data_IF_593796465459
#
_entry.id   IF_593796465459
#
_cell.length_a   1.000
_cell.length_b   1.000
_cell.length_c   1.000
_cell.angle_alpha   90.00
_cell.angle_beta   90.00
_cell.angle_gamma   90.00
#
_symmetry.space_group_name_H-M   'P 1'
#
loop_
_entity.id
_entity.type
_entity.pdbx_description
1 polymer ?
#
# COMPACT_ATOMS: atom_id res chain seq x y z
N UNK A 1 -15.51 -39.62 20.94
CA UNK A 1 -15.98 -37.55 20.61
C UNK A 1 -15.59 -36.70 22.07
N UNK A 2 -16.57 -38.26 22.93
CA UNK A 2 -16.34 -37.24 24.13
C UNK A 2 -15.04 -37.03 25.05
N UNK A 3 -14.33 -37.76 24.88
CA UNK A 3 -12.82 -37.60 24.89
C UNK A 3 -12.65 -35.77 24.57
N UNK A 4 -12.23 -35.65 23.31
CA UNK A 4 -11.84 -34.76 22.77
C UNK A 4 -12.44 -33.62 23.32
N UNK A 5 -13.94 -33.70 23.84
CA UNK A 5 -14.74 -32.81 24.25
C UNK A 5 -14.22 -32.56 26.01
N UNK A 6 -14.17 -33.31 26.83
CA UNK A 6 -13.25 -33.91 27.82
C UNK A 6 -12.03 -32.52 27.67
N UNK A 7 -11.00 -32.71 26.96
CA UNK A 7 -10.03 -32.49 26.46
C UNK A 7 -9.29 -30.96 26.54
N UNK A 8 -10.73 -30.52 24.73
CA UNK A 8 -10.74 -29.57 24.49
C UNK A 8 -11.72 -28.37 25.01
N UNK A 9 -12.84 -28.77 25.76
CA UNK A 9 -13.35 -28.23 26.51
C UNK A 9 -14.90 -27.17 25.52
N UNK A 10 -14.82 -27.91 24.25
CA UNK A 10 -15.60 -28.00 23.35
C UNK A 10 -15.95 -28.94 22.23
N UNK A 11 -17.18 -29.16 21.42
CA UNK A 11 -17.54 -29.91 20.70
C UNK A 11 -17.20 -29.20 19.32
N UNK A 12 -16.13 -30.41 18.70
CA UNK A 12 -15.99 -29.92 17.08
C UNK A 12 -16.75 -30.07 15.81
N UNK A 13 -17.48 -30.67 16.36
CA UNK A 13 -18.57 -31.02 15.69
C UNK A 13 -19.59 -29.65 14.87
N UNK A 14 -19.90 -29.34 16.61
CA UNK A 14 -20.79 -28.24 16.52
C UNK A 14 -19.83 -26.83 16.43
N UNK A 15 -18.95 -26.42 16.51
CA UNK A 15 -17.96 -25.15 16.52
C UNK A 15 -17.20 -25.10 15.31
N UNK A 16 -17.02 -26.30 14.56
CA UNK A 16 -15.66 -26.26 13.37
C UNK A 16 -16.23 -27.17 12.65
N UNK A 17 -16.00 -26.67 11.31
CA UNK A 17 -16.52 -27.07 9.73
C UNK A 17 -15.88 -28.03 9.34
N UNK A 18 -14.25 -28.09 9.69
CA UNK A 18 -13.35 -28.65 9.46
C UNK A 18 -12.41 -29.13 10.35
N UNK A 19 -11.75 -30.62 10.60
CA UNK A 19 -10.74 -30.70 11.56
C UNK A 19 -9.59 -29.45 11.49
N UNK A 20 -9.28 -29.06 10.56
CA UNK A 20 -7.83 -28.19 10.69
C UNK A 20 -8.94 -26.85 11.56
N UNK A 21 -10.41 -26.65 11.23
CA UNK A 21 -10.54 -25.00 12.32
C UNK A 21 -11.07 -25.78 13.71
N UNK A 22 -10.89 -27.10 14.04
CA UNK A 22 -10.91 -27.25 15.29
C UNK A 22 -9.47 -27.68 16.01
N UNK A 23 -8.64 -27.80 15.38
CA UNK A 23 -7.25 -27.65 15.68
C UNK A 23 -6.74 -26.91 15.99
N UNK A 24 -7.82 -25.56 14.85
CA UNK A 24 -6.78 -24.02 15.32
C UNK A 24 -7.64 -23.00 16.47
N UNK A 25 -8.99 -23.87 16.63
CA UNK A 25 -9.54 -23.29 17.84
C UNK A 25 -9.18 -23.90 19.14
N UNK A 26 -9.13 -25.09 19.10
CA UNK A 26 -8.24 -25.77 20.65
C UNK A 26 -6.72 -24.85 20.22
N UNK A 27 -6.03 -24.48 19.26
CA UNK A 27 -4.75 -23.26 19.77
C UNK A 27 -4.72 -22.28 20.11
N UNK A 28 -5.74 -21.85 19.29
CA UNK A 28 -5.97 -20.26 20.03
C UNK A 28 -6.55 -20.12 21.05
N UNK A 29 -7.25 -21.06 22.09
CA UNK A 29 -8.23 -21.20 23.19
C UNK A 29 -7.01 -21.46 24.49
N UNK A 30 -6.06 -22.84 24.03
CA UNK A 30 -5.17 -23.57 25.12
C UNK A 30 -4.24 -23.23 25.03
N UNK A 31 -3.57 -22.38 24.13
CA UNK A 31 -2.26 -22.35 23.40
C UNK A 31 -1.70 -21.04 23.83
N UNK A 32 -2.34 -19.91 23.48
CA UNK A 32 -1.78 -18.77 22.96
C UNK A 32 -2.21 -17.72 24.69
N UNK A 33 -1.25 -17.10 24.62
CA UNK A 33 -1.41 -16.07 25.81
C UNK A 33 -2.55 -14.91 25.05
N UNK A 34 -2.77 -14.04 25.77
CA UNK A 34 -3.53 -13.42 25.86
C UNK A 34 -2.38 -12.13 25.56
N UNK A 35 -2.80 -11.60 24.15
CA UNK A 35 -2.00 -10.46 23.54
C UNK A 35 -0.99 -10.87 22.93
N UNK A 36 -0.67 -12.15 22.32
CA UNK A 36 0.58 -13.08 21.77
C UNK A 36 -0.19 -12.75 20.15
N UNK A 37 -0.86 -12.62 19.80
CA UNK A 37 -1.57 -12.42 18.28
C UNK A 37 -2.49 -11.38 18.01
N UNK A 38 -1.57 -10.22 16.74
CA UNK A 38 -2.09 -9.19 16.09
C UNK A 38 -3.51 -9.45 16.36
N UNK A 39 -4.27 -8.70 16.80
CA UNK A 39 -6.01 -8.19 16.81
C UNK A 39 -6.55 -8.50 15.39
N UNK A 40 -7.01 -8.93 14.57
CA UNK A 40 -7.79 -8.48 12.62
C UNK A 40 -8.19 -7.11 13.16
N UNK A 41 -7.49 -6.12 12.81
CA UNK A 41 -7.91 -5.01 12.44
C UNK A 41 -9.34 -4.59 12.45
N UNK A 42 -10.06 -3.05 12.62
CA UNK A 42 -10.67 -3.58 12.56
C UNK A 42 -11.37 -2.87 11.28
N UNK A 43 -12.10 -4.03 10.52
CA UNK A 43 -12.64 -3.90 9.15
C UNK A 43 -11.69 -5.39 8.11
N UNK A 44 -11.21 -6.22 9.14
CA UNK A 44 -10.70 -7.60 8.45
C UNK A 44 -9.45 -7.45 8.42
N UNK A 45 -8.70 -8.86 8.01
CA UNK A 45 -7.30 -8.81 7.06
C UNK A 45 -7.52 -8.52 5.59
N UNK A 46 -7.87 -7.28 5.67
CA UNK A 46 -7.34 -7.00 3.46
C UNK A 46 -6.55 -7.86 2.83
N UNK A 47 -6.94 -8.73 2.45
CA UNK A 47 -5.51 -9.45 1.82
C UNK A 47 -4.08 -8.65 1.04
N UNK A 48 -3.10 -9.18 1.55
CA UNK A 48 -1.78 -8.28 1.31
C UNK A 48 -2.15 -8.20 0.22
N UNK A 49 -2.59 -7.55 -0.56
CA UNK A 49 -2.47 -6.67 -1.66
C UNK A 49 -2.13 -5.37 -1.54
N UNK A 50 -0.76 -5.13 -0.95
CA UNK A 50 0.10 -4.05 -0.63
C UNK A 50 0.47 -4.11 -1.75
N UNK A 51 -0.11 -3.00 -2.96
CA UNK A 51 0.45 -2.82 -3.93
C UNK A 51 1.49 -1.90 -4.76
N UNK A 52 1.91 -1.37 -3.27
CA UNK A 52 2.83 -0.19 -3.00
C UNK A 52 4.58 -1.04 -3.08
N UNK A 53 5.13 -0.24 -3.91
CA UNK A 53 6.61 -1.05 -4.41
C UNK A 53 7.22 -0.50 -2.88
N UNK A 54 8.44 -1.45 -2.17
CA UNK A 54 9.58 -0.85 -1.50
C UNK A 54 10.33 0.70 -1.63
N UNK A 55 10.64 0.86 -2.68
CA UNK A 55 10.91 2.06 -2.83
C UNK A 55 9.75 2.91 -2.89
N UNK A 56 8.31 3.29 -3.21
CA UNK A 56 7.20 4.01 -2.90
C UNK A 56 7.27 4.07 -1.45
N UNK A 57 7.44 3.14 -0.32
CA UNK A 57 7.47 3.18 0.85
C UNK A 57 8.53 4.03 1.13
N UNK A 58 9.60 3.67 0.48
CA UNK A 58 10.79 4.61 1.07
C UNK A 58 10.97 5.79 0.85
N UNK A 59 10.57 6.61 -0.51
CA UNK A 59 10.00 7.81 -0.67
C UNK A 59 8.86 8.27 0.26
N UNK A 60 7.91 7.50 0.35
CA UNK A 60 6.92 8.00 1.59
C UNK A 60 7.54 8.29 2.82
N UNK A 61 8.02 7.48 3.39
CA UNK A 61 8.96 7.68 4.78
C UNK A 61 9.47 8.82 4.69
N UNK A 62 10.51 9.05 4.05
CA UNK A 62 11.34 10.47 3.58
C UNK A 62 9.87 11.77 3.38
N UNK A 63 9.23 11.38 2.79
CA UNK A 63 8.39 12.51 2.78
C UNK A 63 7.64 12.92 4.34
N UNK A 64 7.08 12.07 5.06
CA UNK A 64 6.51 11.98 6.64
C UNK A 64 7.90 12.48 7.39
N UNK A 65 8.99 12.27 7.06
CA UNK A 65 10.35 12.52 7.93
C UNK A 65 10.74 13.66 7.71
N UNK A 66 11.07 14.55 6.52
CA UNK A 66 10.28 15.57 5.90
C UNK A 66 9.66 16.67 6.80
N UNK A 67 8.46 16.14 6.89
CA UNK A 67 7.13 16.90 7.48
C UNK A 67 7.39 16.82 9.34
N UNK A 68 8.70 16.23 9.55
CA UNK A 68 8.70 15.74 10.81
C UNK A 68 8.50 14.50 11.48
N UNK A 69 8.40 14.02 11.09
CA UNK A 69 7.88 12.38 11.09
C UNK A 69 6.74 12.22 12.20
N UNK A 70 6.51 11.21 12.69
CA UNK A 70 4.81 10.85 13.40
C UNK A 70 3.52 10.45 12.65
N UNK A 71 4.05 9.83 11.25
CA UNK A 71 3.12 9.24 10.26
C UNK A 71 2.17 9.94 9.77
N UNK A 72 2.35 11.40 9.51
CA UNK A 72 1.43 12.57 9.03
C UNK A 72 1.12 11.42 7.90
N UNK A 73 2.18 11.48 6.80
CA UNK A 73 1.75 10.71 5.57
C UNK A 73 1.46 9.57 6.09
N UNK A 74 -0.14 9.35 5.96
CA UNK A 74 -0.46 8.09 5.69
C UNK A 74 -0.48 7.43 4.51
N UNK A 75 0.15 5.97 4.74
CA UNK A 75 0.12 4.75 3.52
C UNK A 75 0.08 3.76 3.95
N UNK A 76 0.35 2.65 3.01
CA UNK A 76 -0.60 1.16 3.04
C UNK A 76 0.13 0.56 4.74
N UNK A 77 1.19 1.31 4.72
CA UNK A 77 1.82 0.57 6.17
C UNK A 77 1.49 1.27 7.37
N UNK A 78 0.78 2.24 7.33
CA UNK A 78 0.72 3.12 8.73
C UNK A 78 -1.29 3.56 8.54
N UNK A 79 -1.81 2.70 8.19
CA UNK A 79 -3.67 3.59 7.73
C UNK A 79 -4.09 2.73 7.06
N UNK A 80 -3.38 1.41 6.13
CA UNK A 80 -4.03 1.02 4.73
C UNK A 80 -4.25 1.70 3.98
N UNK A 81 -4.75 1.43 2.59
CA UNK A 81 -4.56 1.68 1.49
C UNK A 81 -5.63 3.03 1.83
N UNK A 82 -4.66 4.45 1.24
CA UNK A 82 -5.68 5.62 1.05
C UNK A 82 -6.55 5.95 0.46
N UNK A 83 -7.85 6.41 0.38
CA UNK A 83 -9.06 6.33 -0.12
C UNK A 83 -9.23 8.12 -0.04
N UNK A 84 -9.31 8.39 -1.40
CA UNK A 84 -9.05 10.02 -1.29
C UNK A 84 -11.17 10.37 -1.91
N UNK A 85 -12.01 11.28 -1.94
CA UNK A 85 -13.18 11.22 -2.16
C UNK A 85 -12.72 12.95 -3.22
N UNK A 86 -13.23 12.28 -4.97
CA UNK A 86 -13.16 13.74 -5.74
C UNK A 86 -14.75 13.81 -6.14
N UNK A 87 -15.09 15.08 -6.94
CA UNK A 87 -16.98 14.72 -7.11
C UNK A 87 -17.47 13.92 -7.89
N UNK A 88 -16.43 13.27 -8.81
CA UNK A 88 -16.83 12.19 -9.63
C UNK A 88 -16.54 10.97 -9.37
N UNK A 89 -15.70 10.16 -7.93
CA UNK A 89 -15.22 9.18 -7.59
C UNK A 89 -14.13 9.32 -6.61
N UNK A 90 -14.10 7.98 -5.65
CA UNK A 90 -13.30 7.47 -5.38
C UNK A 90 -11.83 6.95 -5.29
N UNK A 91 -10.91 7.48 -5.26
CA UNK A 91 -9.39 7.46 -5.55
C UNK A 91 -8.63 7.08 -4.86
N UNK A 92 -7.72 5.84 -5.12
CA UNK A 92 -6.66 5.47 -4.06
C UNK A 92 -5.56 6.41 -4.70
N UNK A 93 -4.80 6.56 -3.54
CA UNK A 93 -3.55 6.88 -3.74
C UNK A 93 -2.41 6.81 -2.59
N UNK A 94 -1.24 6.78 -3.23
CA UNK A 94 0.16 6.25 -2.45
C UNK A 94 -0.08 6.70 -0.63
N UNK A 95 0.11 8.21 -0.84
CA UNK A 95 0.62 9.13 0.36
C UNK A 95 -0.66 9.94 0.32
N UNK A 96 -1.23 10.20 1.63
CA UNK A 96 -2.09 11.43 2.24
C UNK A 96 -1.75 12.44 3.31
N UNK A 97 -1.10 13.67 3.24
CA UNK A 97 -1.59 14.35 4.82
C UNK A 97 -2.46 15.06 4.94
N UNK A 98 -3.04 15.19 5.28
CA UNK A 98 -4.49 15.08 5.99
C UNK A 98 -4.53 16.77 6.17
N UNK A 99 -3.06 16.85 7.07
CA UNK A 99 -3.28 18.49 7.81
C UNK A 99 -2.85 19.77 6.41
N UNK A 100 -2.40 18.86 5.58
CA UNK A 100 -1.88 19.85 4.35
C UNK A 100 -2.80 19.62 3.23
N UNK A 101 -3.28 18.86 3.64
CA UNK A 101 -4.77 18.22 2.21
C UNK A 101 -3.46 17.74 1.10
N UNK A 102 -2.34 17.01 0.75
CA UNK A 102 -1.75 16.80 -0.19
C UNK A 102 -1.05 15.30 0.02
N UNK A 103 -1.60 15.21 -1.18
CA UNK A 103 -1.39 13.50 -1.82
C UNK A 103 0.02 13.14 -2.38
N UNK A 104 0.47 11.96 -1.95
CA UNK A 104 1.94 11.62 -2.53
C UNK A 104 1.66 10.70 -3.75
N UNK A 105 1.99 11.06 -4.95
CA UNK A 105 2.04 9.60 -5.80
C UNK A 105 3.55 9.39 -6.64
N UNK A 106 3.53 8.22 -6.48
CA UNK A 106 4.79 7.23 -7.35
C UNK A 106 4.36 6.44 -8.16
N UNK A 107 5.18 6.77 -9.09
CA UNK A 107 5.30 6.29 -10.34
C UNK A 107 6.08 5.44 -10.79
N UNK A 108 6.44 4.01 -10.52
CA UNK A 108 6.67 3.39 -11.13
C UNK A 108 6.68 3.41 -12.45
N UNK A 109 8.30 3.53 -13.17
CA UNK A 109 8.61 3.84 -14.34
C UNK A 109 7.99 2.98 -15.42
N UNK A 110 7.93 1.90 -14.75
CA UNK A 110 7.39 0.48 -15.88
C UNK A 110 5.84 0.53 -15.81
N UNK A 111 4.98 0.83 -14.48
CA UNK A 111 3.59 0.80 -14.98
C UNK A 111 3.18 1.94 -15.18
N UNK A 112 3.95 3.12 -15.14
CA UNK A 112 2.93 4.39 -14.97
C UNK A 112 3.50 4.90 -16.78
N UNK A 113 4.53 4.21 -17.26
CA UNK A 113 5.04 4.44 -18.80
C UNK A 113 5.15 5.64 -18.76
N UNK A 114 6.66 5.63 -18.37
CA UNK A 114 7.44 7.14 -17.99
C UNK A 114 8.35 7.46 -19.41
N UNK A 115 7.82 8.82 -19.43
CA UNK A 115 8.34 9.20 -20.72
C UNK A 115 9.20 9.56 -20.86
N UNK A 116 10.63 9.63 -19.67
CA UNK A 116 11.82 9.25 -19.79
C UNK A 116 12.58 8.41 -20.24
N UNK A 117 11.64 7.22 -19.77
CA UNK A 117 12.44 5.92 -19.59
C UNK A 117 11.88 5.16 -21.07
N UNK A 118 10.46 5.20 -21.11
CA UNK A 118 10.57 4.81 -22.60
C UNK A 118 9.91 5.66 -23.59
N UNK A 119 10.91 6.58 -23.44
CA UNK A 119 10.69 7.49 -24.95
C UNK A 119 10.21 7.12 -26.35
N UNK A 120 10.89 5.63 -26.59
CA UNK A 120 10.94 5.28 -27.92
C UNK A 120 10.44 4.22 -28.03
N UNK A 121 9.34 3.65 -26.84
CA UNK A 121 8.57 2.51 -26.96
C UNK A 121 7.38 2.92 -26.73
N UNK A 122 6.56 4.38 -26.89
CA UNK A 122 5.67 5.44 -26.78
C UNK A 122 4.24 4.01 -26.99
N UNK A 123 4.35 3.51 -28.23
CA UNK A 123 3.41 2.73 -28.60
C UNK A 123 3.08 1.40 -28.68
N UNK A 124 4.08 0.74 -27.73
CA UNK A 124 3.95 -0.73 -27.52
C UNK A 124 3.75 -1.03 -26.43
N UNK A 125 2.47 -2.42 -26.80
CA UNK A 125 1.49 -2.77 -26.07
C UNK A 125 2.23 -3.22 -24.99
N UNK A 126 1.37 -3.59 -23.89
CA UNK A 126 2.18 -4.06 -22.85
C UNK A 126 0.61 -5.13 -22.41
N UNK A 127 1.17 -6.67 -22.05
CA UNK A 127 -0.35 -7.21 -21.28
C UNK A 127 -0.34 -7.24 -19.60
N UNK A 128 0.29 -7.15 -19.41
CA UNK A 128 0.38 -6.21 -17.77
C UNK A 128 -0.72 -5.01 -17.48
N UNK A 129 -0.58 -4.20 -18.33
CA UNK A 129 -1.77 -3.36 -18.78
C UNK A 129 -3.24 -3.24 -19.62
N UNK A 130 -3.47 -4.69 -19.79
CA UNK A 130 -4.84 -4.81 -20.18
C UNK A 130 -4.35 -4.48 -21.75
N UNK A 131 -3.30 -4.80 -22.12
CA UNK A 131 -2.95 -4.93 -23.64
C UNK A 131 -3.13 -2.91 -24.15
N UNK A 132 -2.56 -2.32 -23.52
CA UNK A 132 -2.62 -0.48 -23.66
C UNK A 132 -1.04 -0.03 -24.06
N UNK A 133 -1.07 0.78 -24.61
CA UNK A 133 0.32 1.34 -25.08
C UNK A 133 0.53 2.24 -23.66
N UNK A 134 1.97 2.06 -24.16
CA UNK A 134 2.99 3.06 -22.78
C UNK A 134 2.55 4.31 -22.82
N UNK A 135 1.99 4.44 -23.75
CA UNK A 135 1.31 6.24 -23.92
C UNK A 135 0.18 6.46 -23.27
N UNK A 136 -0.99 5.36 -23.65
CA UNK A 136 -2.18 5.31 -22.88
C UNK A 136 -1.99 5.23 -21.11
N UNK A 137 -0.99 4.64 -20.88
CA UNK A 137 -0.59 4.32 -19.85
C UNK A 137 -0.41 5.49 -19.05
N UNK A 138 0.60 6.06 -19.62
CA UNK A 138 1.06 7.69 -19.16
C UNK A 138 0.21 8.40 -19.07
N UNK A 139 -1.33 8.77 -19.68
CA UNK A 139 -1.92 9.26 -20.12
C UNK A 139 -3.35 9.04 -18.94
N UNK A 140 -2.93 7.85 -18.75
CA UNK A 140 -4.12 8.02 -17.43
C UNK A 140 -3.51 8.25 -16.27
N UNK A 141 -2.24 7.79 -15.81
CA UNK A 141 -1.34 8.77 -14.95
C UNK A 141 -1.76 10.34 -14.71
N UNK A 142 -1.46 11.16 -15.68
CA UNK A 142 -1.79 12.51 -16.05
C UNK A 142 -3.25 12.83 -15.97
N UNK A 143 -4.22 11.82 -16.27
CA UNK A 143 -5.93 11.86 -15.81
C UNK A 143 -5.77 11.93 -14.51
N UNK A 144 -5.22 11.20 -13.86
CA UNK A 144 -5.19 10.73 -12.28
C UNK A 144 -4.82 12.25 -11.73
N UNK A 145 -3.82 12.47 -11.91
CA UNK A 145 -3.32 13.75 -11.00
C UNK A 145 -4.12 15.15 -11.65
N UNK A 146 -4.52 14.94 -13.07
CA UNK A 146 -5.14 15.85 -12.91
C UNK A 146 -6.57 16.38 -12.21
N UNK A 147 -7.29 14.98 -11.89
CA UNK A 147 -8.78 14.76 -11.45
C UNK A 147 -8.00 15.14 -10.19
N UNK A 148 -7.19 15.15 -9.64
CA UNK A 148 -7.19 15.27 -7.48
C UNK A 148 -6.59 16.55 -7.60
N UNK A 149 -6.31 17.11 -8.31
CA UNK A 149 -6.06 18.52 -8.46
C UNK A 149 -7.17 19.18 -8.56
N UNK A 150 -8.02 18.87 -9.54
CA UNK A 150 -9.47 19.61 -9.86
C UNK A 150 -10.17 19.44 -8.67
N UNK A 151 -10.10 18.78 -7.81
CA UNK A 151 -10.54 18.16 -6.75
C UNK A 151 -10.14 18.98 -5.22
N UNK A 152 -8.80 20.00 -5.46
CA UNK A 152 -8.87 20.77 -4.41
C UNK A 152 -7.43 19.82 -3.75
N UNK A 153 -6.90 19.39 -3.92
CA UNK A 153 -5.41 18.65 -3.54
C UNK A 153 -4.23 19.10 -4.23
N UNK A 154 -3.26 19.10 -3.60
CA UNK A 154 -1.97 19.42 -3.36
C UNK A 154 -1.38 17.83 -4.25
N UNK A 155 -1.02 17.88 -5.14
CA UNK A 155 -0.49 16.40 -5.88
C UNK A 155 0.91 16.86 -5.80
N UNK A 156 1.74 15.92 -5.36
CA UNK A 156 3.22 15.59 -5.18
C UNK A 156 3.66 14.41 -5.55
N UNK A 157 4.07 14.64 -6.94
CA UNK A 157 4.55 13.28 -8.08
C UNK A 157 5.71 12.85 -7.82
N UNK A 158 6.04 12.08 -7.66
CA UNK A 158 7.55 10.92 -7.90
C UNK A 158 8.09 9.99 -8.95
N UNK A 159 8.32 9.95 -9.69
CA UNK A 159 9.01 9.00 -11.05
C UNK A 159 9.86 7.89 -10.50
N UNK A 160 10.38 7.17 -10.41
CA UNK A 160 11.01 6.22 -10.22
C UNK A 160 12.22 6.84 -10.59
N UNK A 161 12.57 6.83 -11.70
CA UNK A 161 14.11 6.97 -12.04
C UNK A 161 14.71 8.11 -11.50
N UNK A 162 13.61 9.26 -11.43
CA UNK A 162 14.00 10.45 -10.53
C UNK A 162 14.12 9.99 -8.98
N UNK A 163 13.72 9.34 -8.52
CA UNK A 163 14.40 8.84 -7.43
C UNK A 163 15.44 8.07 -6.84
N UNK A 164 15.50 7.43 -7.63
CA UNK A 164 16.84 6.77 -8.04
C UNK A 164 17.81 7.41 -8.23
N UNK A 165 17.72 8.45 -8.95
CA UNK A 165 18.96 9.53 -9.05
C UNK A 165 19.50 10.50 -7.73
N UNK A 166 17.90 10.77 -7.24
CA UNK A 166 18.22 11.22 -5.86
C UNK A 166 18.85 10.74 -4.40
N UNK A 167 18.19 9.46 -4.64
CA UNK A 167 19.35 8.42 -3.76
C UNK A 167 20.91 8.33 -3.81
N UNK A 168 21.18 8.68 -5.07
CA UNK A 168 22.71 8.94 -5.24
C UNK A 168 23.21 10.11 -5.17
N UNK A 169 22.29 11.30 -5.09
CA UNK A 169 23.22 12.32 -5.60
C UNK A 169 22.61 13.08 -3.53
N UNK A 170 21.46 13.26 -3.41
CA UNK A 170 21.32 13.73 -2.01
C UNK A 170 21.78 13.11 -0.41
N UNK A 171 22.70 13.55 0.20
CA UNK A 171 23.60 13.02 1.32
C UNK A 171 22.23 12.61 2.30
N UNK A 172 21.47 13.43 2.65
CA UNK A 172 20.28 13.78 3.75
C UNK A 172 19.31 12.82 3.51
N UNK A 173 19.15 12.24 2.13
CA UNK A 173 18.55 11.05 2.26
C UNK A 173 18.97 9.97 1.92
N UNK A 174 20.29 9.74 1.58
CA UNK A 174 20.82 8.34 2.14
C UNK A 174 21.38 8.16 3.15
N UNK A 175 21.70 9.44 4.56
CA UNK A 175 21.76 9.18 5.84
C UNK A 175 20.32 8.79 6.25
N UNK A 176 18.80 8.53 5.82
CA UNK A 176 17.66 8.49 6.23
C UNK A 176 17.62 7.40 5.99
N UNK A 177 17.66 7.08 4.73
CA UNK A 177 17.42 5.57 4.34
C UNK A 177 18.39 4.32 4.85
N UNK A 178 19.54 4.42 5.44
CA UNK A 178 20.53 3.76 6.39
C UNK A 178 20.15 3.10 7.76
N UNK A 179 19.22 4.73 8.06
CA UNK A 179 18.74 4.20 9.42
C UNK A 179 17.38 3.95 9.70
N UNK A 180 16.41 3.52 8.61
CA UNK A 180 15.12 3.18 7.98
C UNK A 180 14.96 1.38 8.53
#
# INVERSE_FOLDING_TARGET
>A
MREFEDIAGFNPLIQSITIASACNHFWCKEKLEENLIALEPLGGWHGNHINQSTIALEWLYYQDHLLGGMGRVRHVRNGGEVQVLTPAEVMFVDGFDQVTNTIYEFYGCWYHGCPRCFKKQRNVRRNCHNDRTVQEVYEATERKAATLRQAGYTVVEKWECDFKEEKKTNPALKAFLQDL
#
